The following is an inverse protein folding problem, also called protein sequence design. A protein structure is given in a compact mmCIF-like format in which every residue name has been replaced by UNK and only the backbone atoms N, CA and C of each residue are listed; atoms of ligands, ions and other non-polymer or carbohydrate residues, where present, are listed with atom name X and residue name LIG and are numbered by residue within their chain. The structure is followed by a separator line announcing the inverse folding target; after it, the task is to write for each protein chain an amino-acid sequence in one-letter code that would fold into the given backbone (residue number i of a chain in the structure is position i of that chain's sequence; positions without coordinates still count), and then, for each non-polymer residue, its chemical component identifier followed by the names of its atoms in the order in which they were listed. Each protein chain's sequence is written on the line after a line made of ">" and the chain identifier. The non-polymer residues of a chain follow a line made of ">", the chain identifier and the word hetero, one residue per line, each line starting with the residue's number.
data_IF_183517640586
#
_entry.id   IF_183517640586
#
_cell.length_a   1.000
_cell.length_b   1.000
_cell.length_c   1.000
_cell.angle_alpha   90.00
_cell.angle_beta   90.00
_cell.angle_gamma   90.00
#
_symmetry.space_group_name_H-M   'P 1'
#
loop_
_entity.id
_entity.type
_entity.pdbx_description
1 polymer ?
#
# COMPACT_ATOMS: atom_id res chain seq x y z
N UNK A 1 -19.06 14.47 -14.34
CA UNK A 1 -18.44 14.96 -13.24
C UNK A 1 -19.82 14.78 -11.60
N UNK A 2 -19.74 13.14 -11.41
CA UNK A 2 -20.32 13.50 -10.48
C UNK A 2 -20.83 14.66 -9.51
N UNK A 3 -22.74 15.05 -9.51
CA UNK A 3 -23.06 16.25 -8.85
C UNK A 3 -22.12 16.38 -7.07
N UNK A 4 -21.73 17.18 -6.92
CA UNK A 4 -21.57 17.87 -5.29
C UNK A 4 -21.96 18.48 -4.68
N UNK A 5 -22.35 18.03 -3.51
CA UNK A 5 -23.28 18.98 -2.41
C UNK A 5 -22.52 18.97 -1.16
N UNK A 6 -21.39 19.82 -0.99
CA UNK A 6 -21.03 20.29 0.56
C UNK A 6 -22.31 20.30 1.37
N UNK A 7 -22.61 19.27 2.35
CA UNK A 7 -23.06 19.17 3.50
C UNK A 7 -22.66 19.69 4.95
N UNK A 8 -21.14 19.86 5.14
CA UNK A 8 -20.88 20.65 6.34
C UNK A 8 -19.49 21.13 5.75
N UNK A 9 -19.19 22.35 6.84
CA UNK A 9 -18.00 22.74 6.16
C UNK A 9 -17.28 23.26 7.21
N UNK A 10 -16.34 22.65 8.04
CA UNK A 10 -16.09 23.39 9.09
C UNK A 10 -14.51 24.43 9.18
N UNK A 11 -14.03 25.26 9.97
CA UNK A 11 -12.71 25.84 9.68
C UNK A 11 -12.31 25.37 11.16
N UNK A 12 -11.50 25.15 11.16
CA UNK A 12 -10.66 24.69 12.47
C UNK A 12 -8.95 25.43 12.64
N UNK A 13 -8.75 26.26 13.26
CA UNK A 13 -6.88 26.86 13.32
C UNK A 13 -6.17 25.58 14.16
N UNK A 14 -5.38 24.60 13.29
CA UNK A 14 -4.50 24.08 14.46
C UNK A 14 -3.65 23.90 14.26
N UNK A 15 -2.47 24.43 15.01
CA UNK A 15 -1.21 24.62 14.56
C UNK A 15 -0.64 25.65 13.96
N UNK A 16 -1.56 26.82 14.30
CA UNK A 16 -0.47 27.67 12.99
C UNK A 16 -1.43 27.65 11.67
N UNK A 17 -2.25 26.90 11.71
CA UNK A 17 -3.03 26.40 10.05
C UNK A 17 -4.45 26.50 10.11
N UNK A 18 -5.04 26.77 9.08
CA UNK A 18 -6.09 26.97 8.57
C UNK A 18 -6.82 25.19 8.53
N UNK A 19 -7.27 24.39 9.05
CA UNK A 19 -7.71 23.17 8.31
C UNK A 19 -9.29 23.03 8.11
N UNK A 20 -9.42 23.26 6.54
CA UNK A 20 -11.38 23.08 6.18
C UNK A 20 -11.53 21.66 6.50
N UNK A 21 -12.32 21.44 6.99
CA UNK A 21 -12.69 19.89 6.69
C UNK A 21 -13.85 19.95 6.14
N UNK A 22 -14.48 19.30 4.80
CA UNK A 22 -15.62 19.41 4.47
C UNK A 22 -16.04 17.81 4.43
N UNK A 23 -17.66 17.81 4.58
CA UNK A 23 -18.41 16.50 4.31
C UNK A 23 -19.52 16.96 2.86
N UNK A 24 -18.91 16.00 1.93
CA UNK A 24 -19.66 16.05 0.95
C UNK A 24 -20.83 15.26 0.21
N UNK A 25 -22.09 15.26 0.11
CA UNK A 25 -22.43 14.52 -0.73
C UNK A 25 -21.82 14.55 -2.13
N UNK A 26 -21.64 13.08 -2.37
CA UNK A 26 -21.59 13.12 -4.05
C UNK A 26 -22.95 11.99 -4.56
N UNK A 27 -23.56 12.03 -5.82
CA UNK A 27 -24.34 11.96 -6.34
C UNK A 27 -24.36 10.89 -8.01
N UNK A 28 -23.45 9.74 -7.48
CA UNK A 28 -23.05 8.96 -8.77
C UNK A 28 -24.18 8.53 -9.65
N UNK A 29 -24.09 8.46 -10.66
CA UNK A 29 -24.88 7.36 -12.25
C UNK A 29 -24.31 6.04 -11.93
N UNK A 30 -24.90 5.15 -12.34
CA UNK A 30 -24.74 3.40 -12.11
C UNK A 30 -23.64 3.73 -13.57
N UNK A 31 -23.44 4.61 -14.32
CA UNK A 31 -22.00 4.07 -14.95
C UNK A 31 -21.17 5.07 -14.40
N UNK A 32 -21.07 5.76 -13.14
CA UNK A 32 -19.82 6.11 -12.85
C UNK A 32 -19.45 5.00 -12.10
N UNK A 33 -20.06 4.61 -11.35
CA UNK A 33 -19.96 3.73 -10.00
C UNK A 33 -19.49 2.32 -10.93
N UNK A 34 -20.00 2.10 -11.99
CA UNK A 34 -19.18 0.87 -12.70
C UNK A 34 -17.88 1.09 -13.24
N UNK A 35 -17.75 2.65 -13.44
CA UNK A 35 -15.88 2.90 -13.98
C UNK A 35 -15.32 2.68 -12.40
N UNK A 36 -16.24 3.43 -11.47
CA UNK A 36 -14.93 3.24 -9.85
C UNK A 36 -14.58 1.96 -9.90
N UNK A 37 -15.36 1.23 -9.93
CA UNK A 37 -15.41 -0.53 -9.51
C UNK A 37 -14.14 -0.84 -10.40
N UNK A 38 -14.38 -1.16 -11.67
CA UNK A 38 -13.44 -0.94 -12.58
C UNK A 38 -12.12 -0.44 -12.73
N UNK A 39 -12.09 0.89 -11.99
CA UNK A 39 -10.67 1.53 -11.36
C UNK A 39 -10.24 0.48 -10.26
N UNK A 40 -10.82 0.40 -9.08
CA UNK A 40 -10.82 -0.39 -7.98
C UNK A 40 -9.96 -1.86 -8.23
N UNK A 41 -10.89 -2.46 -9.17
CA UNK A 41 -10.29 -3.67 -9.76
C UNK A 41 -9.56 -3.44 -10.27
N UNK A 42 -8.45 -2.70 -11.29
CA UNK A 42 -7.06 -2.29 -11.90
C UNK A 42 -6.73 -2.02 -10.53
N UNK A 43 -6.52 -1.45 -9.93
CA UNK A 43 -5.72 -0.63 -8.48
C UNK A 43 -5.59 -2.32 -7.90
N UNK A 44 -6.56 -3.35 -7.38
CA UNK A 44 -6.44 -4.26 -6.50
C UNK A 44 -5.56 -5.41 -7.10
N UNK A 45 -5.62 -5.78 -8.82
CA UNK A 45 -4.86 -6.44 -9.59
C UNK A 45 -3.38 -5.99 -9.64
N UNK A 46 -2.87 -4.54 -9.82
CA UNK A 46 -1.63 -4.07 -9.38
C UNK A 46 -1.16 -4.15 -8.06
N UNK A 47 -1.89 -3.76 -6.96
CA UNK A 47 -1.48 -4.07 -5.54
C UNK A 47 -1.33 -5.82 -5.50
N UNK A 48 -1.97 -6.81 -5.74
CA UNK A 48 -1.58 -8.25 -5.58
C UNK A 48 0.09 -8.66 -6.48
N UNK A 49 -0.02 -7.75 -7.94
CA UNK A 49 0.95 -8.01 -8.54
C UNK A 49 2.57 -7.82 -7.43
N UNK A 50 2.53 -6.68 -7.11
CA UNK A 50 3.33 -6.37 -6.38
C UNK A 50 3.58 -7.31 -4.70
N UNK A 51 2.66 -6.91 -4.32
CA UNK A 51 2.22 -8.54 -2.99
C UNK A 51 3.41 -9.66 -3.83
N UNK A 52 2.90 -10.64 -4.93
CA UNK A 52 3.53 -11.28 -4.69
C UNK A 52 4.87 -11.79 -5.88
N UNK A 53 5.56 -10.21 -6.28
CA UNK A 53 6.32 -9.25 -6.48
C UNK A 53 7.87 -9.33 -5.22
N UNK A 54 7.10 -8.84 -4.48
CA UNK A 54 7.47 -8.69 -2.94
C UNK A 54 7.72 -10.45 -1.80
N UNK A 55 6.58 -10.81 -2.06
CA UNK A 55 7.44 -12.15 -1.59
C UNK A 55 8.03 -12.83 -2.04
N UNK A 56 8.20 -12.84 -3.64
CA UNK A 56 9.75 -13.80 -4.50
C UNK A 56 10.94 -12.77 -3.74
N UNK A 57 11.12 -11.59 -4.08
CA UNK A 57 12.17 -10.88 -3.49
C UNK A 57 12.39 -11.00 -1.79
N UNK A 58 11.82 -11.90 -0.48
CA UNK A 58 11.69 -12.14 0.47
C UNK A 58 12.37 -13.60 0.15
N UNK A 59 11.55 -14.34 -0.30
CA UNK A 59 11.98 -15.66 -0.39
C UNK A 59 13.35 -16.00 -0.76
N UNK A 60 13.71 -15.16 -2.12
CA UNK A 60 15.16 -15.06 -2.42
C UNK A 60 16.15 -14.71 -1.43
N UNK A 61 15.83 -13.28 -0.82
CA UNK A 61 17.10 -13.48 0.59
C UNK A 61 17.03 -13.95 1.67
N UNK A 62 15.93 -14.46 2.00
CA UNK A 62 15.51 -15.69 2.90
C UNK A 62 16.67 -16.66 2.81
N UNK A 63 16.73 -17.35 1.80
CA UNK A 63 17.65 -18.69 0.81
C UNK A 63 18.73 -18.27 1.41
N UNK A 64 19.13 -16.52 0.27
CA UNK A 64 21.02 -16.21 0.46
C UNK A 64 21.11 -15.74 1.82
N UNK A 65 19.81 -15.67 3.25
CA UNK A 65 20.98 -15.03 3.98
C UNK A 65 20.96 -16.87 4.67
N UNK A 66 20.16 -17.69 4.49
CA UNK A 66 20.21 -19.61 5.04
C UNK A 66 21.76 -20.20 4.55
N UNK A 67 22.44 -19.58 3.02
CA UNK A 67 23.30 -19.79 2.93
C UNK A 67 24.55 -18.91 3.46
N UNK A 68 24.06 -18.00 3.43
CA UNK A 68 25.39 -17.09 4.05
C UNK A 68 25.41 -17.50 5.79
N UNK A 69 24.49 -18.25 6.40
CA UNK A 69 24.76 -18.39 7.56
C UNK A 69 25.22 -19.80 7.52
N UNK A 70 25.05 -20.60 6.62
CA UNK A 70 25.82 -22.16 6.23
C UNK A 70 27.64 -22.32 6.41
N UNK A 71 27.80 -20.82 5.39
CA UNK A 71 28.97 -20.30 5.16
C UNK A 71 29.79 -19.88 6.40
N UNK A 72 29.53 -19.30 7.81
CA UNK A 72 29.65 -18.63 8.56
C UNK A 72 29.92 -19.69 9.99
N UNK A 73 28.70 -20.97 9.48
CA UNK A 73 29.08 -21.91 10.64
C UNK A 73 30.11 -22.83 10.08
N UNK A 74 30.45 -22.98 8.95
CA UNK A 74 31.57 -24.09 8.04
C UNK A 74 32.98 -23.16 8.59
N UNK A 75 33.49 -21.63 8.38
CA UNK A 75 33.79 -20.95 8.84
C UNK A 75 34.21 -20.79 10.35
N UNK A 76 33.40 -21.10 11.21
CA UNK A 76 33.62 -21.28 12.80
C UNK A 76 34.24 -22.43 13.16
N UNK A 77 33.54 -23.43 12.60
CA UNK A 77 34.10 -24.97 12.46
C UNK A 77 36.06 -25.08 11.72
N UNK A 78 36.25 -24.28 11.40
CA UNK A 78 37.63 -24.33 10.57
C UNK A 78 39.24 -23.96 11.72
N UNK A 79 37.56 -23.02 12.42
CA UNK A 79 39.30 -22.18 13.18
C UNK A 79 39.25 -22.64 14.78
N UNK A 80 38.57 -23.76 14.64
CA UNK A 80 38.59 -24.48 16.22
C UNK A 80 39.71 -25.71 16.32
N UNK A 81 40.46 -25.66 15.48
CA UNK A 81 41.90 -26.80 15.23
C UNK A 81 42.98 -25.84 15.36
#
# INVERSE_FOLDING_TARGET
>A
MAEQKIISKEHVYEDGVVVIKETIEKKFSIDELQKEISQYRTQQQGILRQVDTLKAQYNFLKSAAAEVQKILDAVESLNVD
#
